data_IF_233399561956
#
_entry.id   IF_233399561956
#
_cell.length_a   1.000
_cell.length_b   1.000
_cell.length_c   1.000
_cell.angle_alpha   90.00
_cell.angle_beta   90.00
_cell.angle_gamma   90.00
#
_symmetry.space_group_name_H-M   'P 1'
#
loop_
_entity.id
_entity.type
_entity.pdbx_description
1 polymer ?
#
# COMPACT_ATOMS: atom_id res chain seq x y z
N UNK A 1 44.32 -6.40 -6.66
CA UNK A 1 43.19 -7.22 -6.36
C UNK A 1 41.91 -7.04 -6.72
N UNK A 2 41.09 -7.09 -8.02
CA UNK A 2 39.31 -6.58 -7.44
C UNK A 2 38.46 -7.41 -6.75
N UNK A 3 37.40 -6.07 -6.32
CA UNK A 3 36.77 -6.61 -5.44
C UNK A 3 35.36 -7.47 -6.61
N UNK A 4 35.49 -8.63 -6.18
CA UNK A 4 34.03 -9.22 -6.86
C UNK A 4 33.05 -8.90 -6.01
N UNK A 5 31.23 -8.97 -6.70
CA UNK A 5 30.48 -8.77 -6.07
C UNK A 5 29.47 -9.77 -6.86
N UNK A 6 29.14 -10.93 -6.89
CA UNK A 6 27.67 -11.63 -6.92
C UNK A 6 26.24 -11.53 -6.84
N UNK A 7 25.61 -11.13 -7.82
CA UNK A 7 24.19 -10.91 -7.33
C UNK A 7 23.65 -11.39 -8.01
N UNK A 8 22.69 -12.10 -7.17
CA UNK A 8 21.79 -13.49 -7.64
C UNK A 8 20.60 -12.85 -8.49
N UNK A 9 19.49 -14.16 -8.98
CA UNK A 9 18.55 -13.93 -10.12
C UNK A 9 17.50 -13.41 -8.92
N UNK A 10 17.15 -13.44 -7.45
CA UNK A 10 16.55 -12.57 -6.53
C UNK A 10 16.95 -11.65 -5.99
N UNK A 11 17.40 -11.05 -6.83
CA UNK A 11 18.54 -9.94 -6.23
C UNK A 11 18.54 -8.44 -7.15
N UNK A 12 18.88 -7.44 -6.64
CA UNK A 12 19.31 -6.38 -7.75
C UNK A 12 19.89 -5.67 -6.91
N UNK A 13 21.40 -5.40 -7.14
CA UNK A 13 22.44 -4.25 -7.03
C UNK A 13 21.79 -3.02 -7.20
N UNK A 14 22.07 -1.85 -6.57
CA UNK A 14 22.23 -0.47 -6.38
C UNK A 14 23.56 -0.23 -6.60
N UNK A 15 24.66 0.63 -7.56
CA UNK A 15 25.08 1.11 -7.62
C UNK A 15 25.67 2.55 -7.05
N UNK A 16 26.71 2.45 -6.02
CA UNK A 16 27.27 3.80 -5.95
C UNK A 16 28.53 4.41 -6.21
N UNK A 17 28.36 5.15 -6.19
CA UNK A 17 29.85 6.26 -6.52
C UNK A 17 30.01 7.85 -5.70
N UNK A 18 30.48 7.73 -4.79
CA UNK A 18 31.44 9.11 -3.49
C UNK A 18 29.57 8.80 -2.76
N UNK A 19 29.05 7.73 -2.63
CA UNK A 19 27.48 7.70 -1.72
C UNK A 19 26.31 8.34 -2.68
N UNK A 20 26.15 8.67 -4.18
CA UNK A 20 25.63 8.96 -4.69
C UNK A 20 25.04 7.97 -5.98
N UNK A 21 24.19 7.57 -5.76
CA UNK A 21 23.09 6.61 -6.91
C UNK A 21 23.44 6.75 -8.52
N UNK A 22 24.06 5.82 -8.70
CA UNK A 22 24.12 5.66 -10.51
C UNK A 22 23.18 4.64 -10.81
N UNK A 23 23.08 3.87 -10.75
CA UNK A 23 22.12 3.20 -11.40
C UNK A 23 21.92 1.87 -10.74
N UNK A 24 21.17 0.79 -10.71
CA UNK A 24 20.52 -1.08 -11.07
C UNK A 24 21.69 -1.51 -11.66
N UNK A 25 21.78 -2.47 -10.90
CA UNK A 25 22.69 -3.78 -11.20
C UNK A 25 21.84 -4.81 -11.90
N UNK A 26 21.64 -6.01 -12.53
CA UNK A 26 21.04 -6.70 -13.48
C UNK A 26 21.72 -8.00 -12.38
N UNK A 27 21.07 -8.91 -12.25
CA UNK A 27 21.79 -10.30 -11.92
C UNK A 27 23.30 -10.90 -12.60
N UNK A 28 24.31 -10.87 -12.06
CA UNK A 28 25.42 -10.81 -12.63
C UNK A 28 26.61 -10.85 -11.43
N UNK A 29 27.87 -11.63 -12.67
CA UNK A 29 28.74 -11.03 -11.65
C UNK A 29 30.05 -9.59 -11.86
N UNK A 30 30.02 -8.70 -11.04
CA UNK A 30 30.88 -7.57 -11.34
C UNK A 30 32.14 -6.99 -10.82
N UNK A 31 33.23 -7.12 -11.35
CA UNK A 31 33.94 -6.74 -10.96
C UNK A 31 34.45 -5.10 -10.53
N UNK A 32 34.65 -4.63 -9.57
CA UNK A 32 35.22 -3.42 -9.17
C UNK A 32 36.45 -3.35 -8.98
N UNK A 33 37.00 -1.96 -9.56
CA UNK A 33 38.32 -1.65 -9.26
C UNK A 33 38.57 -0.61 -7.56
N UNK A 34 39.16 -1.49 -6.68
CA UNK A 34 39.50 -0.95 -5.41
C UNK A 34 39.86 0.32 -5.07
N UNK A 35 40.40 1.11 -5.86
CA UNK A 35 40.61 2.55 -6.10
C UNK A 35 39.59 3.22 -6.62
N UNK A 36 38.25 2.56 -6.90
CA UNK A 36 37.07 3.34 -7.11
C UNK A 36 35.94 3.33 -6.00
N UNK A 37 35.63 5.01 -5.45
CA UNK A 37 34.88 4.97 -4.46
C UNK A 37 33.43 4.26 -4.60
N UNK A 38 33.85 2.89 -4.78
CA UNK A 38 32.33 2.76 -5.79
C UNK A 38 32.08 1.83 -4.62
N UNK A 39 30.38 1.31 -4.30
CA UNK A 39 29.75 0.96 -3.67
C UNK A 39 28.48 0.34 -4.09
N UNK A 40 28.27 -0.95 -3.69
CA UNK A 40 27.38 -1.54 -4.51
C UNK A 40 26.14 -2.32 -2.87
N UNK A 41 25.16 -1.69 -3.02
CA UNK A 41 23.96 -2.35 -1.96
C UNK A 41 23.52 -3.51 -2.82
N UNK A 42 23.03 -4.78 -2.55
CA UNK A 42 22.33 -5.75 -2.48
C UNK A 42 21.00 -5.79 -2.06
N UNK A 43 19.99 -5.88 -3.13
CA UNK A 43 18.44 -5.80 -2.03
C UNK A 43 17.79 -7.41 -2.73
N UNK A 44 17.34 -7.59 -1.86
CA UNK A 44 16.17 -8.75 -2.20
C UNK A 44 14.83 -8.38 -2.83
N UNK A 45 14.69 -8.82 -4.12
CA UNK A 45 13.03 -8.80 -4.49
C UNK A 45 11.65 -8.89 -4.19
N UNK A 46 11.96 -10.65 -3.04
CA UNK A 46 11.10 -10.56 -2.21
C UNK A 46 10.17 -9.49 -1.67
N UNK A 47 11.24 -8.66 -1.02
CA UNK A 47 10.85 -7.82 0.22
C UNK A 47 10.54 -6.32 0.06
N UNK A 48 9.87 -5.78 0.50
CA UNK A 48 9.91 -3.78 -0.03
C UNK A 48 11.02 -3.40 -0.21
N UNK A 49 11.22 -2.54 -1.20
CA UNK A 49 12.18 -1.64 -2.13
C UNK A 49 12.39 -0.80 -0.81
N UNK A 50 13.82 -0.83 -0.35
CA UNK A 50 14.66 0.11 1.09
C UNK A 50 15.58 0.10 0.82
N UNK A 51 16.43 1.10 0.76
CA UNK A 51 17.78 1.62 1.02
C UNK A 51 17.89 2.54 2.48
N UNK A 52 18.51 1.58 3.15
CA UNK A 52 18.95 1.93 4.76
C UNK A 52 19.97 3.64 4.72
N UNK A 53 19.12 4.76 5.35
CA UNK A 53 19.73 6.03 5.26
C UNK A 53 19.21 6.74 3.71
N UNK A 54 18.96 6.32 3.39
CA UNK A 54 18.27 6.66 1.84
C UNK A 54 16.90 7.42 1.06
N UNK A 55 16.64 7.91 1.06
CA UNK A 55 14.98 8.50 0.38
C UNK A 55 14.86 7.67 -0.92
N UNK A 56 13.75 7.25 -0.89
CA UNK A 56 13.22 6.78 -2.13
C UNK A 56 13.40 7.52 -3.12
N UNK A 57 13.37 9.12 -3.24
CA UNK A 57 12.92 9.89 -4.39
C UNK A 57 14.11 10.09 -5.25
N UNK A 58 15.31 9.47 -4.61
CA UNK A 58 16.97 9.24 -4.90
C UNK A 58 16.83 8.17 -6.60
N UNK A 59 16.02 7.74 -6.32
CA UNK A 59 15.87 6.46 -7.07
C UNK A 59 14.81 6.81 -8.14
N UNK A 60 13.90 7.55 -8.09
CA UNK A 60 12.52 7.68 -9.10
C UNK A 60 12.94 8.04 -10.84
N UNK A 61 14.16 8.61 -10.54
CA UNK A 61 14.95 9.02 -11.41
C UNK A 61 15.58 7.99 -12.76
N UNK A 62 15.72 6.13 -12.58
CA UNK A 62 15.87 5.12 -12.91
C UNK A 62 14.99 4.89 -13.94
N UNK A 63 15.10 5.34 -14.92
CA UNK A 63 13.67 4.40 -15.98
C UNK A 63 13.90 2.46 -15.85
N UNK A 64 14.93 2.53 -15.64
CA UNK A 64 15.16 1.37 -15.50
C UNK A 64 15.05 0.30 -14.06
N UNK A 65 14.88 1.12 -13.17
CA UNK A 65 15.04 0.42 -11.67
C UNK A 65 13.03 0.49 -11.48
N UNK A 66 12.68 2.28 -12.24
CA UNK A 66 11.48 2.25 -12.20
C UNK A 66 10.29 1.50 -13.02
N UNK A 67 10.97 1.05 -13.97
CA UNK A 67 10.30 -0.10 -14.65
C UNK A 67 9.96 -1.74 -13.89
N UNK A 68 10.66 -2.17 -12.84
CA UNK A 68 11.11 -2.78 -12.05
C UNK A 68 10.39 -2.84 -10.44
N UNK A 69 9.51 -1.36 -10.54
CA UNK A 69 8.95 -1.29 -9.21
C UNK A 69 7.38 -0.64 -9.32
N UNK A 70 6.62 -1.11 -8.53
CA UNK A 70 5.58 -0.42 -8.19
C UNK A 70 5.48 0.74 -7.38
N UNK A 71 5.27 2.17 -7.30
CA UNK A 71 5.47 3.00 -6.40
C UNK A 71 4.37 3.28 -6.08
N UNK A 72 3.69 3.47 -4.72
CA UNK A 72 2.50 3.62 -4.25
C UNK A 72 2.73 5.02 -3.35
N UNK A 73 2.36 5.93 -3.67
CA UNK A 73 1.75 6.88 -2.43
C UNK A 73 0.49 7.08 -1.84
N UNK A 74 0.78 7.33 -0.44
CA UNK A 74 -0.61 7.29 0.45
C UNK A 74 -0.47 8.52 0.86
N UNK A 75 -1.46 9.33 0.46
CA UNK A 75 -1.62 10.69 1.44
C UNK A 75 -1.95 10.67 2.67
N UNK A 76 -2.01 11.63 3.54
CA UNK A 76 -2.50 11.56 4.92
C UNK A 76 -3.65 11.46 5.35
N UNK A 77 -4.48 11.55 4.25
CA UNK A 77 -5.97 11.19 4.57
C UNK A 77 -6.63 9.79 3.98
N UNK A 78 -5.83 8.99 3.75
CA UNK A 78 -5.91 7.67 3.27
C UNK A 78 -4.75 6.76 3.64
N UNK A 79 -5.89 5.69 3.80
CA UNK A 79 -5.08 4.67 3.61
C UNK A 79 -4.83 3.79 2.78
N UNK A 80 -3.81 2.57 2.27
CA UNK A 80 -3.68 2.00 1.17
C UNK A 80 -4.13 0.15 1.47
N UNK A 81 -4.61 -0.17 1.24
CA UNK A 81 -4.98 -1.68 1.01
C UNK A 81 -3.86 -2.47 0.24
N UNK A 82 -2.66 -3.25 0.49
CA UNK A 82 -1.76 -3.34 -0.21
C UNK A 82 -2.14 -5.18 -0.28
N UNK A 83 -2.52 -5.50 -1.65
CA UNK A 83 -2.36 -7.20 -1.99
C UNK A 83 -1.30 -7.80 -2.86
N UNK A 84 -1.06 -8.76 -2.64
CA UNK A 84 0.09 -9.13 -3.64
C UNK A 84 -0.85 -10.83 -3.88
N UNK A 85 -0.56 -10.98 -5.33
CA UNK A 85 -1.40 -11.69 -6.23
C UNK A 85 -2.64 -11.93 -5.65
N UNK A 86 -3.75 -11.05 -5.36
CA UNK A 86 -4.75 -10.91 -5.46
C UNK A 86 -5.13 -11.52 -3.45
N UNK A 87 -4.33 -11.32 -2.88
CA UNK A 87 -3.97 -12.09 -1.57
C UNK A 87 -3.94 -10.27 -0.35
N UNK A 88 -5.00 -10.11 0.64
CA UNK A 88 -4.43 -9.24 1.05
C UNK A 88 -3.11 -9.74 2.25
N UNK A 89 -2.23 -8.49 2.40
CA UNK A 89 -1.23 -8.61 2.98
C UNK A 89 -0.76 -7.82 4.21
N UNK A 90 -1.20 -6.24 4.00
CA UNK A 90 -0.93 -5.40 4.82
C UNK A 90 -1.89 -3.77 4.35
N UNK A 91 -1.92 -3.14 5.51
CA UNK A 91 -2.88 -1.85 5.27
C UNK A 91 -1.36 -1.14 5.62
N UNK A 92 -1.14 -0.08 4.37
CA UNK A 92 -0.23 1.18 4.30
C UNK A 92 -0.68 2.58 5.18
N UNK A 93 0.42 3.22 5.77
CA UNK A 93 -0.33 4.33 6.43
C UNK A 93 0.18 5.55 5.39
N UNK A 94 -0.10 6.63 5.82
CA UNK A 94 0.31 7.86 4.99
C UNK A 94 2.51 7.97 4.87
N UNK A 95 2.48 7.65 3.61
CA UNK A 95 3.89 7.55 2.92
C UNK A 95 4.25 7.09 1.73
N UNK A 96 5.48 6.90 1.43
CA UNK A 96 5.76 6.42 0.06
C UNK A 96 6.25 5.20 0.17
N UNK A 97 5.96 4.04 -0.44
CA UNK A 97 6.38 2.93 -0.87
C UNK A 97 6.60 2.31 -1.69
N UNK A 98 7.31 1.42 -2.06
CA UNK A 98 7.47 0.76 -3.21
C UNK A 98 7.81 -0.13 -3.32
N UNK A 99 7.61 -1.55 -3.99
CA UNK A 99 7.84 -3.13 -4.15
C UNK A 99 8.13 -3.11 -5.64
N UNK A 100 9.02 -4.61 -5.54
CA UNK A 100 9.15 -5.08 -6.80
C UNK A 100 8.11 -5.86 -7.56
N UNK A 101 8.08 -5.85 -8.47
CA UNK A 101 7.13 -5.93 -9.78
C UNK A 101 7.22 -7.36 -10.04
N UNK A 102 8.62 -8.14 -10.13
CA UNK A 102 9.07 -9.21 -10.83
C UNK A 102 8.45 -10.54 -10.58
N UNK A 103 8.36 -10.93 -8.72
CA UNK A 103 8.19 -11.83 -8.25
C UNK A 103 6.64 -12.02 -7.80
N UNK A 104 6.36 -11.01 -7.74
CA UNK A 104 4.16 -10.69 -7.29
C UNK A 104 3.35 -10.11 -8.10
N UNK A 105 2.31 -10.59 -8.14
CA UNK A 105 1.48 -8.61 -8.86
C UNK A 105 0.98 -8.27 -7.35
N UNK A 106 1.40 -6.86 -7.19
CA UNK A 106 0.65 -5.63 -6.62
C UNK A 106 -0.37 -5.04 -6.83
N UNK A 107 -1.34 -5.00 -6.23
CA UNK A 107 -2.37 -4.17 -6.03
C UNK A 107 -2.44 -3.67 -5.19
N UNK A 108 -2.92 -2.25 -5.06
CA UNK A 108 -3.16 -0.82 -4.41
C UNK A 108 -4.45 -0.82 -4.36
N UNK A 109 -5.36 -0.22 -3.27
CA UNK A 109 -6.87 0.18 -2.96
C UNK A 109 -6.89 1.08 -2.27
N UNK A 110 -6.87 2.10 -2.65
CA UNK A 110 -6.71 3.36 -1.76
C UNK A 110 -8.00 3.69 -0.77
N UNK A 111 -8.35 3.84 -0.35
CA UNK A 111 -9.27 4.29 0.93
C UNK A 111 -9.23 5.37 2.05
N UNK A 112 -10.41 6.42 1.11
CA UNK A 112 -10.22 7.55 2.37
C UNK A 112 -10.34 7.44 3.68
N UNK A 113 -9.97 7.99 4.69
CA UNK A 113 -10.59 7.99 5.82
C UNK A 113 -11.63 9.08 6.30
N UNK A 114 -11.77 9.92 5.06
CA UNK A 114 -12.71 11.12 5.77
C UNK A 114 -14.33 10.42 4.69
N UNK A 115 -13.86 9.37 4.28
CA UNK A 115 -15.19 8.86 4.13
C UNK A 115 -15.57 7.76 4.97
N UNK A 116 -16.52 7.78 6.03
CA UNK A 116 -16.61 6.92 7.21
C UNK A 116 -17.13 5.42 6.60
N UNK A 117 -17.59 5.26 5.54
CA UNK A 117 -18.24 4.05 4.66
C UNK A 117 -16.90 3.05 4.03
N UNK A 118 -16.85 2.28 4.46
CA UNK A 118 -16.12 1.29 3.51
C UNK A 118 -16.28 0.60 2.23
N UNK A 119 -15.27 1.37 1.19
CA UNK A 119 -15.60 0.75 0.25
C UNK A 119 -16.38 -0.08 -0.54
N UNK A 120 -17.05 -0.82 -1.67
CA UNK A 120 -17.80 -1.73 -1.66
C UNK A 120 -16.91 -2.81 -2.55
N UNK A 121 -15.79 -2.27 -2.71
CA UNK A 121 -14.64 -3.17 -3.25
C UNK A 121 -13.95 -4.22 -1.89
N UNK A 122 -13.48 -3.78 -1.13
CA UNK A 122 -13.13 -4.23 0.20
C UNK A 122 -13.92 -5.68 0.48
N UNK A 123 -13.08 -6.13 0.39
CA UNK A 123 -14.00 -7.99 0.96
C UNK A 123 -13.81 -7.82 2.78
N UNK A 124 -15.09 -8.35 2.85
CA UNK A 124 -16.11 -8.61 4.53
C UNK A 124 -14.49 -9.49 4.89
N UNK A 125 -13.72 -9.97 4.46
CA UNK A 125 -12.92 -11.37 5.13
C UNK A 125 -11.71 -10.78 5.75
N UNK A 126 -11.66 -9.14 5.47
CA UNK A 126 -10.17 -8.48 5.83
C UNK A 126 -10.49 -7.59 6.68
N UNK A 127 -11.75 -7.60 7.19
CA UNK A 127 -12.37 -6.28 8.14
C UNK A 127 -12.13 -6.83 9.74
N UNK A 128 -11.62 -8.60 9.91
CA UNK A 128 -11.44 -8.35 10.62
C UNK A 128 -9.71 -8.03 11.49
N UNK A 129 -8.85 -8.33 10.33
CA UNK A 129 -7.45 -7.86 9.89
C UNK A 129 -7.53 -5.95 10.50
N UNK A 130 -8.79 -5.57 9.85
CA UNK A 130 -8.17 -4.08 9.78
C UNK A 130 -9.30 -3.50 11.42
N UNK A 131 -9.56 -4.07 12.62
CA UNK A 131 -10.64 -3.94 13.60
C UNK A 131 -9.40 -3.12 14.21
N UNK A 132 -8.13 -2.46 14.19
CA UNK A 132 -7.71 -1.55 15.16
C UNK A 132 -7.95 0.07 14.19
N UNK A 133 -8.52 0.12 12.66
CA UNK A 133 -8.86 1.28 12.03
C UNK A 133 -10.39 1.28 12.17
N UNK A 134 -11.35 0.54 11.74
CA UNK A 134 -12.33 0.25 11.78
C UNK A 134 -13.13 0.15 13.06
N UNK A 135 -14.45 0.75 13.06
CA UNK A 135 -15.40 0.46 14.24
C UNK A 135 -16.34 -0.68 13.32
N UNK A 136 -16.86 -1.67 13.77
CA UNK A 136 -18.04 -2.39 13.52
C UNK A 136 -18.69 -2.19 14.75
N UNK A 137 -20.38 -1.58 14.43
CA UNK A 137 -21.19 -2.00 15.05
C UNK A 137 -22.49 -3.11 14.48
N UNK A 138 -23.11 -3.72 15.61
CA UNK A 138 -24.34 -4.33 14.84
C UNK A 138 -25.49 -4.02 15.25
N UNK A 139 -26.01 -3.57 14.59
CA UNK A 139 -27.58 -3.39 14.50
C UNK A 139 -28.46 -4.39 14.04
N UNK A 140 -29.32 -4.77 15.67
CA UNK A 140 -30.22 -5.98 15.61
C UNK A 140 -31.45 -5.50 14.41
N UNK A 141 -32.23 -6.22 14.20
CA UNK A 141 -33.51 -5.81 13.61
C UNK A 141 -34.59 -5.08 13.92
N UNK A 142 -34.28 -5.12 15.12
CA UNK A 142 -35.44 -4.06 15.99
C UNK A 142 -35.01 -2.89 16.61
N UNK A 143 -33.48 -2.75 15.97
CA UNK A 143 -32.79 -1.41 15.85
C UNK A 143 -32.86 -0.42 15.10
N UNK A 144 -32.30 0.64 15.21
CA UNK A 144 -32.37 2.23 14.01
C UNK A 144 -30.39 2.65 14.53
N UNK A 145 -29.69 2.16 13.55
CA UNK A 145 -28.22 3.16 13.98
C UNK A 145 -28.06 4.54 13.10
N UNK A 146 -27.59 5.38 13.91
CA UNK A 146 -27.73 6.74 12.95
C UNK A 146 -25.62 6.70 13.13
N UNK A 147 -25.57 7.23 12.29
CA UNK A 147 -23.61 6.90 11.78
C UNK A 147 -24.01 8.91 12.50
N UNK A 148 -22.74 8.77 13.20
CA UNK A 148 -22.29 10.27 13.30
C UNK A 148 -20.95 10.50 13.22
N UNK A 149 -20.92 11.34 12.66
CA UNK A 149 -19.04 11.26 12.14
C UNK A 149 -18.58 13.07 11.72
N UNK A 150 -17.41 13.08 11.94
CA UNK A 150 -17.16 14.93 12.47
C UNK A 150 -18.05 15.97 12.78
N UNK A 151 -19.01 15.52 13.85
CA UNK A 151 -19.42 16.32 14.47
C UNK A 151 -21.02 16.32 13.58
N UNK A 152 -21.23 15.60 12.83
CA UNK A 152 -22.88 15.86 12.16
C UNK A 152 -23.02 14.30 11.59
N UNK A 153 -24.22 14.30 12.13
CA UNK A 153 -25.48 13.34 11.78
C UNK A 153 -25.78 13.20 10.43
N UNK A 154 -25.01 11.60 9.75
CA UNK A 154 -25.43 11.65 8.41
C UNK A 154 -26.69 11.14 8.41
N UNK A 155 -27.23 11.43 7.35
CA UNK A 155 -28.74 11.30 7.04
C UNK A 155 -29.34 9.79 6.51
N UNK A 156 -27.75 8.71 6.83
CA UNK A 156 -28.12 7.03 6.69
C UNK A 156 -28.96 6.81 7.80
N UNK A 157 -29.83 5.99 7.46
CA UNK A 157 -30.47 5.15 8.52
C UNK A 157 -30.17 3.45 8.11
N UNK A 158 -29.32 2.98 8.96
CA UNK A 158 -28.70 1.67 9.22
C UNK A 158 -29.78 0.85 9.85
N UNK A 159 -30.59 -0.14 9.16
CA UNK A 159 -31.31 -1.50 9.40
C UNK A 159 -30.69 -2.67 9.02
N UNK A 160 -30.72 -3.73 9.78
CA UNK A 160 -30.41 -5.16 10.02
C UNK A 160 -31.16 -5.62 8.19
N UNK A 161 -30.45 -5.38 7.35
CA UNK A 161 -31.59 -6.16 6.21
C UNK A 161 -31.95 -8.02 6.40
N UNK A 162 -32.96 -8.08 6.12
CA UNK A 162 -33.42 -9.76 6.29
C UNK A 162 -32.79 -10.37 5.11
N UNK A 163 -31.23 -11.44 5.80
CA UNK A 163 -31.00 -12.47 4.44
C UNK A 163 -30.46 -11.62 3.38
N UNK A 164 -30.29 -10.65 2.77
CA UNK A 164 -29.52 -10.02 1.50
C UNK A 164 -29.49 -8.12 1.67
N UNK A 165 -28.36 -8.10 1.49
CA UNK A 165 -27.66 -6.76 1.36
C UNK A 165 -28.26 -5.83 2.86
N UNK A 166 -27.11 -5.44 3.83
CA UNK A 166 -27.39 -4.14 4.18
C UNK A 166 -27.70 -3.04 3.66
N UNK A 167 -28.59 -2.31 3.17
CA UNK A 167 -28.55 -1.26 2.23
C UNK A 167 -29.01 0.10 3.13
N UNK A 168 -28.14 0.95 2.49
CA UNK A 168 -28.68 2.13 3.14
C UNK A 168 -29.89 3.11 2.54
N UNK A 169 -31.09 2.93 4.02
CA UNK A 169 -31.87 3.49 3.42
C UNK A 169 -32.31 5.01 3.26
N UNK A 170 -32.30 5.68 2.00
CA UNK A 170 -32.57 7.03 1.75
C UNK A 170 -33.84 7.65 2.87
N UNK A 171 -33.37 8.44 3.86
CA UNK A 171 -34.75 9.12 4.20
C UNK A 171 -36.08 9.37 3.94
N UNK A 172 -36.89 8.41 4.52
CA UNK A 172 -38.23 8.55 3.81
C UNK A 172 -38.89 9.77 4.05
N UNK A 173 -39.39 10.36 2.98
CA UNK A 173 -39.53 11.70 2.64
C UNK A 173 -40.10 12.73 3.68
N UNK A 174 -39.48 13.59 4.06
CA UNK A 174 -39.99 14.87 4.26
C UNK A 174 -41.15 15.49 3.66
N UNK A 175 -42.42 15.04 3.58
CA UNK A 175 -44.05 15.38 2.91
C UNK A 175 -44.39 16.09 4.10
N UNK A 176 -44.16 17.43 4.16
CA UNK A 176 -45.24 18.47 5.54
C UNK A 176 -45.86 19.44 4.38
N UNK A 177 -46.87 19.99 4.97
CA UNK A 177 -48.01 20.04 4.09
C UNK A 177 -47.98 21.66 3.14
#
# INVERSE_FOLDING_TARGET
MFKKITIQADQRGLLFHKGSYVKKLAPGTYHFVPWSQTTVVVLNIAKPFAVEGKDLQLFLQDEELMRELDVVRVQDHEYVLHYEDGQFVQLLKPGVYAYWNMLKQHTFLHADIRQPELPAEIDRSIVPKLAVHLQSCEIASYETGFLFYDHVLQPAEYRQADGRESDAVPPEGAGVP
#
